data_IF_282478283035
#
_entry.id   IF_282478283035
#
_cell.length_a   1.000
_cell.length_b   1.000
_cell.length_c   1.000
_cell.angle_alpha   90.00
_cell.angle_beta   90.00
_cell.angle_gamma   90.00
#
_symmetry.space_group_name_H-M   'P 1'
#
loop_
_entity.id
_entity.type
_entity.pdbx_description
1 polymer ?
#
# COMPACT_ATOMS: atom_id res chain seq x y z
N UNK A 1 -4.58 -4.24 -25.22
CA UNK A 1 -6.07 -5.02 -25.05
C UNK A 1 -5.88 -4.56 -23.26
N UNK A 2 -6.27 -3.24 -22.72
CA UNK A 2 -6.75 -2.75 -21.22
C UNK A 2 -7.76 -3.57 -21.05
N UNK A 3 -8.24 -4.42 -19.48
CA UNK A 3 -9.24 -4.25 -19.13
C UNK A 3 -9.79 -3.04 -18.21
N UNK A 4 -11.37 -3.44 -18.37
CA UNK A 4 -11.94 -2.86 -16.92
C UNK A 4 -11.23 -3.37 -15.52
N UNK A 5 -10.59 -2.60 -14.79
CA UNK A 5 -9.90 -3.15 -13.27
C UNK A 5 -8.30 -3.48 -13.90
N UNK A 6 -8.04 -3.37 -14.87
CA UNK A 6 -6.16 -3.82 -14.93
C UNK A 6 -5.74 -2.14 -14.29
N UNK A 7 -4.04 -2.40 -14.88
CA UNK A 7 -3.57 -1.21 -13.99
C UNK A 7 -2.08 -1.39 -14.93
N UNK A 8 -1.80 -0.16 -15.11
CA UNK A 8 -0.81 -0.12 -16.25
C UNK A 8 -0.18 1.10 -15.97
N UNK A 9 1.25 1.37 -16.59
CA UNK A 9 2.26 2.77 -16.71
C UNK A 9 2.21 3.41 -17.48
N UNK A 10 1.95 4.85 -17.50
CA UNK A 10 1.98 5.93 -18.57
C UNK A 10 2.84 6.98 -17.81
N UNK A 11 3.77 7.89 -18.37
CA UNK A 11 4.68 8.77 -17.82
C UNK A 11 5.43 8.09 -16.90
N UNK A 12 5.61 7.08 -16.07
CA UNK A 12 6.31 6.93 -14.85
C UNK A 12 5.28 6.80 -13.29
N UNK A 13 3.98 6.98 -14.05
CA UNK A 13 3.09 6.65 -13.31
C UNK A 13 1.96 6.02 -13.15
N UNK A 14 1.91 4.89 -12.05
CA UNK A 14 1.10 3.95 -11.99
C UNK A 14 -0.38 4.49 -11.95
N UNK A 15 -1.08 3.55 -13.29
CA UNK A 15 -2.93 3.87 -13.44
C UNK A 15 -3.22 2.46 -13.45
N UNK A 16 -4.67 2.73 -12.75
CA UNK A 16 -5.62 1.98 -12.74
C UNK A 16 -7.07 2.36 -13.79
N UNK A 17 -7.36 0.95 -14.76
CA UNK A 17 -8.13 1.40 -15.61
C UNK A 17 -9.60 1.30 -15.01
N UNK A 18 -10.31 2.47 -14.86
CA UNK A 18 -11.37 2.52 -14.05
C UNK A 18 -12.64 1.92 -15.21
N UNK A 19 -12.36 2.08 -16.25
CA UNK A 19 -13.43 1.81 -17.41
C UNK A 19 -12.66 2.15 -18.59
N UNK A 20 -13.44 1.78 -19.65
CA UNK A 20 -13.24 1.79 -21.42
C UNK A 20 -14.27 1.82 -22.01
N UNK A 21 -14.54 2.76 -22.73
CA UNK A 21 -14.95 3.33 -23.68
C UNK A 21 -14.91 3.05 -25.15
N UNK A 22 -15.53 2.97 -26.48
CA UNK A 22 -14.75 2.95 -27.70
C UNK A 22 -13.71 3.99 -28.10
N UNK A 23 -13.66 4.73 -27.48
CA UNK A 23 -12.97 6.46 -27.91
C UNK A 23 -11.91 6.22 -26.37
N UNK A 24 -11.73 6.06 -25.34
CA UNK A 24 -10.77 6.17 -24.73
C UNK A 24 -10.93 5.08 -23.22
N UNK A 25 -9.36 4.93 -22.32
CA UNK A 25 -9.58 4.52 -21.28
C UNK A 25 -9.35 5.74 -20.24
N UNK A 26 -10.44 5.46 -19.28
CA UNK A 26 -10.90 6.21 -18.44
C UNK A 26 -9.34 5.33 -17.11
N UNK A 27 -8.65 6.25 -16.52
CA UNK A 27 -7.66 5.66 -15.58
C UNK A 27 -7.23 6.34 -14.30
N UNK A 28 -7.64 6.05 -13.18
CA UNK A 28 -6.88 6.77 -12.06
C UNK A 28 -5.24 6.92 -11.82
N UNK A 29 -4.68 7.52 -11.46
CA UNK A 29 -3.41 7.64 -11.01
C UNK A 29 -3.25 6.87 -9.43
N UNK A 30 -3.04 5.73 -9.66
CA UNK A 30 -3.12 4.94 -8.10
C UNK A 30 -1.87 5.21 -7.53
N UNK A 31 -1.97 5.67 -6.10
CA UNK A 31 -0.83 5.76 -5.05
C UNK A 31 -0.72 4.38 -4.82
N UNK A 32 0.34 3.41 -5.61
CA UNK A 32 0.66 2.07 -5.77
C UNK A 32 -0.19 0.73 -5.41
N UNK A 33 -1.68 1.35 -4.56
CA UNK A 33 -2.20 0.38 -3.71
C UNK A 33 -2.94 -0.52 -4.72
N UNK A 34 -3.58 0.00 -5.81
CA UNK A 34 -4.34 -1.16 -6.25
C UNK A 34 -3.68 -1.87 -7.79
N UNK A 35 -2.17 -1.65 -7.86
CA UNK A 35 -1.98 -1.94 -9.08
C UNK A 35 -1.45 -3.39 -8.52
N UNK A 36 -2.24 -4.60 -8.47
CA UNK A 36 -1.54 -5.63 -8.99
C UNK A 36 -0.61 -5.85 -10.28
N UNK A 37 0.12 -4.84 -10.37
CA UNK A 37 1.17 -5.56 -11.42
C UNK A 37 2.23 -6.14 -11.35
N UNK A 38 2.01 -7.62 -11.18
CA UNK A 38 2.96 -8.46 -10.49
C UNK A 38 4.20 -8.11 -10.34
N UNK A 39 5.00 -7.57 -9.44
CA UNK A 39 6.55 -7.24 -9.80
C UNK A 39 7.09 -8.61 -10.45
N UNK A 40 6.81 -9.21 -11.43
CA UNK A 40 7.70 -10.09 -12.13
C UNK A 40 9.23 -10.58 -12.54
N UNK A 41 9.46 -10.52 -10.70
CA UNK A 41 11.11 -11.11 -10.58
C UNK A 41 11.31 -12.12 -10.63
N UNK A 42 10.73 -12.55 -11.70
CA UNK A 42 10.90 -14.39 -12.75
C UNK A 42 11.51 -13.77 -13.65
N UNK A 43 11.71 -13.08 -14.33
CA UNK A 43 12.80 -12.78 -15.26
C UNK A 43 14.13 -12.78 -15.34
N UNK A 44 14.35 -12.25 -13.94
CA UNK A 44 15.51 -12.17 -13.40
C UNK A 44 16.07 -13.21 -12.95
N UNK A 45 17.38 -13.87 -12.54
CA UNK A 45 17.95 -14.84 -12.52
C UNK A 45 18.14 -14.90 -10.93
N UNK A 46 16.53 -16.31 -10.23
CA UNK A 46 16.48 -15.68 -8.88
C UNK A 46 17.98 -15.89 -8.09
N UNK A 47 18.10 -15.26 -6.77
CA UNK A 47 19.02 -15.80 -5.76
C UNK A 47 19.09 -16.59 -4.90
N UNK A 48 19.47 -17.91 -5.21
CA UNK A 48 19.48 -18.93 -4.77
C UNK A 48 19.46 -19.08 -3.38
N UNK A 49 18.95 -19.94 -2.34
CA UNK A 49 19.82 -20.13 -1.37
C UNK A 49 20.93 -20.04 -0.44
N UNK A 50 21.62 -20.41 -1.18
CA UNK A 50 23.16 -20.41 -0.70
C UNK A 50 23.51 -19.36 -0.83
N UNK A 51 23.47 -18.52 -1.83
CA UNK A 51 23.79 -17.31 -1.97
C UNK A 51 23.55 -16.35 -1.00
N UNK A 52 22.42 -16.42 -0.19
CA UNK A 52 21.82 -15.64 0.69
C UNK A 52 22.34 -16.37 1.97
N UNK A 53 22.56 -17.02 2.41
CA UNK A 53 22.83 -17.89 3.36
C UNK A 53 24.72 -16.95 3.46
N UNK A 54 25.32 -17.20 2.24
CA UNK A 54 27.00 -16.35 2.11
C UNK A 54 26.91 -15.17 2.64
N UNK A 55 25.85 -14.62 2.06
CA UNK A 55 25.69 -12.96 1.81
C UNK A 55 25.13 -12.71 3.46
N UNK A 56 24.05 -13.18 4.12
CA UNK A 56 23.95 -13.20 5.27
C UNK A 56 24.88 -13.68 6.44
N UNK A 57 26.06 -14.48 6.32
CA UNK A 57 27.59 -14.46 6.98
C UNK A 57 28.25 -13.75 7.13
N UNK A 58 28.48 -13.02 5.45
CA UNK A 58 29.43 -11.82 5.50
C UNK A 58 28.50 -10.74 6.52
N UNK A 59 27.32 -10.35 6.74
CA UNK A 59 26.69 -9.16 7.61
C UNK A 59 27.03 -9.16 8.96
N UNK A 60 27.41 -10.66 9.58
CA UNK A 60 27.38 -11.24 10.58
C UNK A 60 29.08 -10.48 11.38
N UNK A 61 30.05 -10.23 10.15
CA UNK A 61 31.05 -9.57 10.27
C UNK A 61 31.29 -8.20 10.60
N UNK A 62 30.18 -7.04 10.69
CA UNK A 62 30.45 -6.26 10.39
C UNK A 62 29.35 -5.80 12.14
N UNK A 63 29.35 -6.31 13.06
CA UNK A 63 28.82 -6.43 14.03
C UNK A 63 28.15 -5.15 14.92
N UNK A 64 28.28 -3.81 14.09
CA UNK A 64 27.70 -2.33 14.60
C UNK A 64 26.42 -2.26 14.05
N UNK A 65 25.29 -3.38 13.92
CA UNK A 65 24.18 -2.91 14.37
C UNK A 65 23.31 -4.18 14.92
N UNK A 66 22.61 -3.87 15.85
CA UNK A 66 22.26 -4.91 16.40
C UNK A 66 20.58 -4.23 16.60
N UNK A 67 19.59 -5.22 16.81
CA UNK A 67 19.99 -6.95 15.88
C UNK A 67 20.22 -7.06 14.90
N UNK A 68 21.07 -7.94 14.27
CA UNK A 68 21.97 -7.97 12.57
C UNK A 68 20.61 -9.29 12.15
N UNK A 69 20.43 -8.81 10.92
CA UNK A 69 19.04 -10.00 10.22
C UNK A 69 20.88 -10.22 9.32
N UNK A 70 20.74 -11.78 9.95
CA UNK A 70 21.89 -12.59 8.98
C UNK A 70 21.41 -13.98 8.85
N UNK A 71 22.34 -14.89 8.85
CA UNK A 71 22.15 -16.30 8.34
C UNK A 71 21.80 -17.19 9.64
N UNK A 72 21.55 -16.97 10.70
CA UNK A 72 21.10 -17.75 12.11
C UNK A 72 20.36 -16.69 12.91
N UNK A 73 19.63 -15.41 12.17
CA UNK A 73 19.38 -14.56 13.16
C UNK A 73 18.04 -13.91 12.33
N UNK A 74 16.80 -14.77 12.08
CA UNK A 74 15.98 -13.71 11.63
C UNK A 74 15.26 -12.73 12.30
N UNK A 75 14.99 -12.18 12.12
CA UNK A 75 14.16 -10.70 12.43
C UNK A 75 12.65 -10.10 12.14
N UNK A 76 12.03 -10.14 13.17
CA UNK A 76 10.29 -9.96 12.54
C UNK A 76 10.60 -8.36 13.00
N UNK A 77 10.57 -7.25 12.02
CA UNK A 77 10.85 -5.92 12.49
C UNK A 77 9.46 -5.56 12.25
N UNK A 78 8.79 -4.25 13.37
CA UNK A 78 7.34 -4.19 13.05
C UNK A 78 7.77 -2.47 13.52
N UNK A 79 6.91 -1.48 12.59
CA UNK A 79 6.99 -0.62 12.19
C UNK A 79 5.50 0.19 11.84
N UNK A 80 4.73 0.48 13.06
CA UNK A 80 3.18 0.94 12.91
C UNK A 80 2.43 -0.21 12.33
N UNK A 81 2.05 -0.11 11.06
CA UNK A 81 1.71 -0.94 10.01
C UNK A 81 2.37 -1.31 9.30
N UNK A 82 3.62 -1.47 8.89
CA UNK A 82 4.81 -1.89 8.27
C UNK A 82 5.10 -3.11 9.16
N UNK A 83 5.24 -4.37 8.86
CA UNK A 83 6.32 -5.46 8.94
C UNK A 83 7.20 -5.98 8.17
N UNK A 84 8.37 -6.13 8.54
CA UNK A 84 9.96 -6.47 7.83
C UNK A 84 10.39 -7.89 8.29
N UNK A 85 10.10 -9.06 7.75
CA UNK A 85 10.92 -10.10 7.71
C UNK A 85 11.86 -10.01 7.21
N UNK A 86 12.78 -9.44 7.97
CA UNK A 86 14.84 -10.25 7.64
C UNK A 86 14.76 -11.77 8.00
N UNK A 87 15.05 -12.39 6.60
CA UNK A 87 15.15 -13.52 6.03
C UNK A 87 16.01 -13.72 5.38
N UNK A 88 17.53 -14.02 5.45
CA UNK A 88 18.38 -14.54 4.30
C UNK A 88 18.23 -16.11 3.78
N UNK A 89 17.10 -15.91 3.08
CA UNK A 89 16.85 -17.11 2.36
C UNK A 89 16.68 -17.31 0.92
N UNK A 90 17.11 -16.62 0.69
CA UNK A 90 16.58 -16.25 -1.33
C UNK A 90 15.33 -15.69 -1.95
N UNK A 91 15.84 -15.70 -3.21
CA UNK A 91 14.25 -15.31 -3.83
C UNK A 91 13.08 -16.06 -3.74
N UNK A 92 13.36 -17.72 -3.73
CA UNK A 92 12.03 -18.24 -4.34
C UNK A 92 11.72 -18.82 -2.99
N UNK A 93 12.49 -19.18 -1.98
CA UNK A 93 12.15 -18.92 -0.36
C UNK A 93 10.97 -18.32 0.05
N UNK A 94 11.37 -16.89 -0.18
CA UNK A 94 11.18 -16.01 0.74
C UNK A 94 9.59 -15.29 -0.09
N UNK A 95 9.84 -15.85 -1.44
CA UNK A 95 8.02 -15.42 -2.21
C UNK A 95 7.30 -16.52 -1.73
N UNK A 96 7.76 -17.31 -1.15
CA UNK A 96 7.17 -18.46 -0.85
C UNK A 96 6.25 -18.46 0.63
N UNK A 97 7.39 -17.84 1.44
CA UNK A 97 7.01 -17.60 2.80
C UNK A 97 6.52 -15.94 3.19
N UNK A 98 6.31 -15.22 2.11
CA UNK A 98 5.35 -13.71 1.86
C UNK A 98 4.23 -14.18 1.79
N UNK A 99 3.77 -15.05 0.63
CA UNK A 99 3.08 -15.30 0.03
C UNK A 99 1.61 -15.89 1.28
N UNK A 100 2.45 -17.10 2.18
CA UNK A 100 1.76 -17.66 3.31
C UNK A 100 1.55 -16.75 4.20
N UNK A 101 2.56 -15.93 4.61
CA UNK A 101 2.27 -15.19 5.88
C UNK A 101 1.81 -13.97 5.84
N UNK A 102 1.72 -13.41 4.37
CA UNK A 102 0.40 -12.67 3.59
C UNK A 102 -0.89 -13.24 3.67
N UNK A 103 -1.24 -14.34 3.54
CA UNK A 103 -2.19 -15.13 4.10
C UNK A 103 -2.75 -15.10 5.20
N UNK A 104 -1.78 -15.72 5.95
CA UNK A 104 -2.44 -16.15 7.65
C UNK A 104 -2.20 -14.62 8.16
N UNK A 105 -2.06 -13.53 7.41
CA UNK A 105 -2.34 -11.98 8.57
C UNK A 105 -3.60 -11.62 7.75
N UNK A 106 -3.66 -11.94 6.53
CA UNK A 106 -5.29 -11.28 6.40
C UNK A 106 -6.86 -12.55 6.31
N UNK A 107 -6.22 -13.41 6.89
CA UNK A 107 -7.23 -14.41 7.43
C UNK A 107 -7.35 -14.04 9.01
N UNK A 108 -6.64 -13.64 9.70
CA UNK A 108 -6.63 -12.87 11.18
C UNK A 108 -7.38 -11.54 10.79
N UNK A 109 -7.05 -10.79 10.23
CA UNK A 109 -7.78 -9.13 9.80
C UNK A 109 -8.43 -9.47 9.17
N UNK A 110 -9.11 -10.18 8.16
CA UNK A 110 -10.44 -9.84 7.35
C UNK A 110 -10.51 -8.87 6.27
N UNK A 111 -9.02 -8.44 5.73
CA UNK A 111 -8.39 -7.59 4.86
C UNK A 111 -7.11 -8.25 4.61
N UNK A 112 -7.05 -7.57 3.29
CA UNK A 112 -6.01 -8.22 2.32
C UNK A 112 -4.83 -7.19 2.40
N UNK A 113 -3.38 -8.07 2.75
CA UNK A 113 -2.24 -7.99 3.73
C UNK A 113 -1.17 -7.59 1.90
N UNK A 114 -0.76 -6.83 1.76
CA UNK A 114 0.65 -6.58 0.58
C UNK A 114 2.04 -7.00 1.38
N UNK A 115 2.29 -7.91 -0.26
CA UNK A 115 3.77 -8.12 0.29
C UNK A 115 4.18 -8.41 -0.94
N UNK A 116 5.69 -7.74 -0.33
CA UNK A 116 7.20 -7.81 -1.31
C UNK A 116 8.16 -8.92 -0.66
N UNK A 117 8.86 -9.73 -1.66
CA UNK A 117 9.36 -10.18 -1.12
C UNK A 117 11.10 -9.95 -1.90
N UNK A 118 11.95 -9.70 -1.34
CA UNK A 118 13.45 -9.87 -1.80
C UNK A 118 14.09 -11.17 -1.70
N UNK A 119 15.41 -11.18 -2.15
CA UNK A 119 16.26 -12.42 -1.46
C UNK A 119 16.71 -12.10 0.03
N UNK A 120 16.43 -11.48 0.79
CA UNK A 120 16.83 -11.02 2.00
C UNK A 120 16.09 -10.47 3.33
N UNK A 121 14.59 -10.33 2.77
CA UNK A 121 13.52 -9.62 3.19
C UNK A 121 12.31 -9.87 2.58
N UNK A 122 11.41 -9.83 3.59
CA UNK A 122 10.11 -9.71 3.02
C UNK A 122 9.21 -8.22 3.69
N UNK A 123 8.34 -7.77 3.18
CA UNK A 123 7.72 -6.63 3.05
C UNK A 123 6.53 -6.80 3.30
N UNK A 124 5.36 -6.47 4.46
CA UNK A 124 4.46 -6.53 4.67
C UNK A 124 3.67 -5.30 5.29
N UNK A 125 2.69 -4.75 3.88
CA UNK A 125 2.28 -3.56 4.48
C UNK A 125 0.56 -3.91 4.90
N UNK A 126 0.22 -3.74 6.27
CA UNK A 126 -0.92 -3.85 7.12
C UNK A 126 -1.75 -2.83 6.87
N UNK A 127 -3.36 -3.33 6.64
CA UNK A 127 -4.00 -1.86 6.47
C UNK A 127 -4.13 -1.23 8.23
N UNK A 128 -3.49 -1.65 9.39
CA UNK A 128 -3.79 -1.29 10.53
C UNK A 128 -2.48 -1.94 11.30
N UNK A 129 -1.99 -0.90 12.51
CA UNK A 129 -0.73 -2.09 13.19
C UNK A 129 -1.68 -2.93 14.15
N UNK A 130 -1.37 -3.83 14.02
CA UNK A 130 -1.51 -4.88 15.20
C UNK A 130 -0.27 -5.41 16.10
N UNK A 131 -0.71 -5.53 17.35
CA UNK A 131 0.32 -6.25 18.12
C UNK A 131 1.07 -7.42 17.57
N UNK A 132 2.25 -7.36 18.22
CA UNK A 132 3.57 -7.99 18.11
C UNK A 132 3.53 -9.75 18.20
N UNK A 133 2.51 -9.51 19.44
CA UNK A 133 1.81 -11.24 19.45
C UNK A 133 1.16 -11.67 18.49
N UNK A 134 0.76 -11.17 17.94
CA UNK A 134 -0.54 -11.32 16.77
C UNK A 134 0.09 -11.70 15.78
N UNK A 135 1.09 -11.05 15.31
CA UNK A 135 1.78 -10.69 14.03
C UNK A 135 2.71 -12.42 14.19
N UNK A 136 3.56 -12.34 15.42
CA UNK A 136 4.18 -13.95 15.57
C UNK A 136 3.53 -15.02 15.50
N UNK A 137 2.28 -14.74 16.09
CA UNK A 137 1.19 -15.93 16.01
C UNK A 137 0.96 -16.35 14.87
N UNK A 138 0.56 -15.38 13.74
CA UNK A 138 0.30 -15.85 12.39
C UNK A 138 1.26 -16.26 11.76
N UNK A 139 2.72 -15.64 12.00
CA UNK A 139 4.04 -15.83 11.34
C UNK A 139 4.51 -18.11 11.41
N UNK A 140 4.20 -17.78 12.75
CA UNK A 140 4.31 -19.05 13.59
C UNK A 140 3.20 -20.58 13.02
N UNK A 141 2.41 -20.39 12.56
CA UNK A 141 0.80 -20.76 12.84
C UNK A 141 0.81 -21.23 11.13
N UNK A 142 2.11 -20.75 10.12
CA UNK A 142 2.26 -21.69 8.95
C UNK A 142 2.57 -22.89 9.27
N UNK A 143 1.95 -24.15 8.35
CA UNK A 143 2.28 -25.52 8.80
C UNK A 143 2.17 -25.99 7.24
N UNK A 144 1.24 -25.79 6.33
CA UNK A 144 1.01 -26.61 5.38
C UNK A 144 1.75 -25.98 4.17
N UNK A 145 3.06 -25.73 3.97
CA UNK A 145 3.51 -24.75 2.69
C UNK A 145 2.93 -25.28 1.94
N UNK A 146 2.90 -25.90 1.31
CA UNK A 146 2.64 -26.74 0.12
C UNK A 146 1.32 -26.46 -0.72
N UNK A 147 0.16 -26.98 0.64
CA UNK A 147 -1.36 -26.83 0.04
C UNK A 147 -1.84 -25.42 0.52
N UNK A 148 -1.00 -24.72 1.07
CA UNK A 148 -1.38 -22.90 1.66
C UNK A 148 -1.35 -22.03 0.59
N UNK A 149 -0.13 -22.17 -0.19
CA UNK A 149 0.43 -22.13 -1.35
C UNK A 149 -0.36 -22.57 -2.54
N UNK A 150 -0.46 -23.26 -3.02
CA UNK A 150 -1.94 -23.94 -3.59
C UNK A 150 -2.84 -23.21 -3.45
N UNK A 151 -3.78 -23.01 -2.17
CA UNK A 151 -4.96 -22.28 -1.88
C UNK A 151 -4.91 -20.64 -2.07
N UNK A 152 -3.01 -20.24 -2.20
CA UNK A 152 -3.24 -18.63 -2.30
C UNK A 152 -3.09 -18.65 -3.73
N UNK A 153 -2.76 -19.73 -4.28
CA UNK A 153 -2.57 -19.70 -6.25
C UNK A 153 -3.87 -19.09 -6.58
N UNK A 154 -5.17 -20.43 -6.05
CA UNK A 154 -6.10 -20.56 -7.07
C UNK A 154 -7.33 -18.86 -7.22
N UNK A 155 -7.00 -18.01 -6.83
CA UNK A 155 -7.49 -17.05 -7.17
C UNK A 155 -6.81 -15.71 -7.45
N UNK A 156 -5.52 -15.94 -7.31
CA UNK A 156 -4.54 -15.17 -7.87
C UNK A 156 -3.94 -14.59 -9.68
N UNK A 157 -3.87 -13.20 -9.88
CA UNK A 157 -3.52 -13.21 -11.18
C UNK A 157 -2.15 -13.32 -11.70
N UNK A 158 -1.70 -14.01 -10.64
CA UNK A 158 -0.04 -15.11 -11.09
C UNK A 158 -0.68 -16.23 -11.59
N UNK A 159 -1.48 -16.47 -11.23
CA UNK A 159 -1.90 -18.24 -11.60
C UNK A 159 -3.03 -17.83 -13.10
N UNK A 160 -3.75 -16.67 -13.50
CA UNK A 160 -4.09 -16.24 -14.65
C UNK A 160 -3.50 -15.98 -15.81
N UNK A 161 -2.71 -15.27 -15.43
CA UNK A 161 -1.37 -14.64 -16.64
C UNK A 161 -0.63 -15.70 -16.90
N UNK A 162 0.06 -16.60 -15.95
CA UNK A 162 0.89 -18.02 -16.33
C UNK A 162 -0.37 -18.80 -17.33
N UNK A 163 -1.62 -19.08 -16.97
CA UNK A 163 -2.31 -19.81 -17.41
C UNK A 163 -2.71 -19.06 -18.56
N UNK A 164 -2.55 -18.06 -19.34
CA UNK A 164 -2.75 -17.33 -20.51
C UNK A 164 -1.81 -17.62 -21.37
N UNK A 165 -0.39 -17.68 -20.69
CA UNK A 165 0.91 -17.84 -21.28
C UNK A 165 0.88 -19.37 -21.88
N UNK A 166 0.70 -20.48 -21.06
CA UNK A 166 0.70 -21.95 -21.30
C UNK A 166 0.00 -22.26 -22.17
N UNK A 167 -1.84 -21.46 -22.05
CA UNK A 167 -2.69 -21.96 -22.97
C UNK A 167 -2.55 -21.38 -24.04
N UNK A 168 -1.82 -20.89 -24.65
CA UNK A 168 -1.40 -20.37 -25.90
C UNK A 168 -0.12 -21.15 -26.56
N UNK A 169 0.66 -21.38 -24.97
CA UNK A 169 1.60 -22.25 -26.18
C UNK A 169 1.19 -23.46 -25.99
N UNK A 170 -0.09 -24.11 -25.46
CA UNK A 170 -0.43 -25.55 -25.73
C UNK A 170 -1.66 -25.44 -27.42
N UNK A 171 -1.37 -24.26 -27.60
CA UNK A 171 -2.55 -23.65 -28.78
C UNK A 171 -3.87 -23.79 -28.46
N UNK A 172 -4.09 -24.10 -26.73
CA UNK A 172 -5.95 -23.70 -26.31
C UNK A 172 -6.25 -22.61 -26.95
N UNK A 173 -5.52 -21.66 -26.67
CA UNK A 173 -5.65 -20.33 -26.16
C UNK A 173 -4.95 -19.62 -27.60
N UNK A 174 -6.00 -18.56 -27.93
CA UNK A 174 -5.17 -17.25 -29.21
C UNK A 174 -4.57 -16.60 -28.66
N UNK A 175 -3.92 -15.40 -29.50
CA UNK A 175 -2.79 -14.64 -28.85
C UNK A 175 -3.54 -13.66 -28.17
N UNK A 176 -4.67 -13.15 -28.75
CA UNK A 176 -5.83 -12.11 -28.55
C UNK A 176 -6.42 -12.70 -27.08
N UNK A 177 -6.95 -13.85 -27.41
CA UNK A 177 -7.87 -14.31 -26.19
C UNK A 177 -7.26 -13.94 -24.55
N UNK A 178 -8.38 -13.87 -23.82
CA UNK A 178 -8.61 -13.30 -22.41
C UNK A 178 -9.16 -14.32 -21.54
N UNK A 179 -8.88 -14.80 -20.70
CA UNK A 179 -9.58 -15.42 -19.72
C UNK A 179 -9.93 -15.01 -18.38
N UNK A 180 -10.93 -15.11 -17.72
CA UNK A 180 -11.78 -15.12 -16.54
C UNK A 180 -11.07 -16.36 -15.73
N UNK A 181 -11.22 -15.48 -14.32
CA UNK A 181 -10.60 -16.59 -13.47
C UNK A 181 -11.66 -17.98 -12.91
N UNK A 182 -12.82 -17.85 -13.52
CA UNK A 182 -13.80 -18.66 -13.34
C UNK A 182 -13.67 -19.78 -14.60
N UNK A 183 -13.14 -19.13 -15.65
CA UNK A 183 -12.78 -20.28 -16.58
C UNK A 183 -11.55 -20.81 -16.34
N UNK A 184 -10.55 -20.32 -15.96
CA UNK A 184 -9.18 -20.67 -15.37
C UNK A 184 -9.37 -21.93 -13.94
N UNK A 185 -10.46 -21.71 -13.32
CA UNK A 185 -10.87 -23.03 -12.40
C UNK A 185 -11.59 -24.06 -13.23
N UNK A 186 -12.50 -23.72 -13.92
CA UNK A 186 -13.20 -24.58 -14.68
C UNK A 186 -12.29 -25.64 -15.59
N UNK A 187 -11.34 -25.40 -15.29
CA UNK A 187 -10.16 -25.97 -16.19
C UNK A 187 -8.93 -26.58 -14.62
N UNK A 188 -9.13 -26.60 -14.25
CA UNK A 188 -8.44 -27.62 -13.05
C UNK A 188 -7.88 -28.46 -12.87
N UNK A 189 -8.89 -29.40 -14.08
CA UNK A 189 -7.89 -31.17 -14.53
C UNK A 189 -7.18 -30.90 -15.21
N UNK A 190 -7.40 -30.02 -16.24
CA UNK A 190 -6.89 -29.65 -17.53
C UNK A 190 -5.42 -29.63 -17.23
N UNK A 191 -4.46 -30.85 -18.84
CA UNK A 191 -2.70 -30.76 -18.44
C UNK A 191 -2.82 -28.91 -18.52
N UNK A 192 -2.93 -28.46 -18.80
CA UNK A 192 -2.96 -26.77 -19.33
C UNK A 192 -2.72 -26.20 -18.09
N UNK A 193 -3.91 -26.53 -17.01
CA UNK A 193 -3.64 -26.19 -15.51
C UNK A 193 -2.22 -26.79 -14.33
N UNK A 194 -2.55 -28.35 -15.08
CA UNK A 194 -1.53 -28.79 -14.49
C UNK A 194 -0.09 -28.32 -14.29
N UNK A 195 0.53 -28.06 -15.55
CA UNK A 195 1.60 -27.10 -16.53
C UNK A 195 1.91 -25.87 -15.76
N UNK A 196 1.12 -25.31 -15.85
CA UNK A 196 0.82 -23.87 -15.27
C UNK A 196 0.88 -23.91 -13.82
N UNK A 197 0.14 -24.57 -12.93
CA UNK A 197 0.67 -25.23 -11.53
C UNK A 197 1.93 -25.46 -11.66
N UNK A 198 2.34 -26.38 -11.69
CA UNK A 198 3.67 -26.89 -12.24
C UNK A 198 5.08 -25.87 -12.48
N UNK A 199 4.80 -25.09 -13.20
CA UNK A 199 5.67 -23.87 -13.71
C UNK A 199 5.49 -22.88 -12.86
N UNK A 200 4.50 -22.46 -12.22
CA UNK A 200 4.54 -21.50 -10.95
C UNK A 200 5.39 -22.16 -9.95
N UNK A 201 4.75 -23.25 -9.58
CA UNK A 201 5.81 -23.97 -8.25
C UNK A 201 7.10 -24.25 -8.28
N UNK A 202 7.41 -24.50 -10.03
CA UNK A 202 9.12 -24.42 -10.27
C UNK A 202 9.56 -23.15 -10.17
N UNK A 203 9.20 -22.05 -10.96
CA UNK A 203 9.85 -20.83 -11.16
C UNK A 203 9.67 -20.01 -9.93
N UNK A 204 8.94 -19.83 -9.02
CA UNK A 204 8.99 -19.10 -7.93
C UNK A 204 8.70 -19.54 -6.88
N UNK A 205 8.12 -20.53 -6.48
CA UNK A 205 8.70 -21.22 -4.18
C UNK A 205 9.56 -22.01 -4.81
N UNK A 206 10.51 -22.87 -3.72
CA UNK A 206 11.01 -23.13 -3.16
C UNK A 206 10.38 -23.78 -1.92
N UNK A 207 9.83 -24.97 -1.66
CA UNK A 207 8.88 -25.18 -1.20
C UNK A 207 9.48 -26.09 -0.28
N UNK A 208 10.57 -27.29 -0.36
CA UNK A 208 11.12 -27.72 0.66
C UNK A 208 12.47 -27.11 1.75
N UNK A 209 13.17 -26.12 1.12
CA UNK A 209 14.05 -25.36 1.46
C UNK A 209 12.90 -24.40 2.75
N UNK A 210 11.77 -23.74 1.98
CA UNK A 210 10.64 -23.14 2.79
C UNK A 210 10.29 -24.08 4.26
N UNK A 211 9.66 -25.45 3.74
CA UNK A 211 9.16 -26.01 5.22
C UNK A 211 10.36 -25.97 6.24
N UNK A 212 11.90 -26.58 5.59
CA UNK A 212 13.00 -26.90 6.66
C UNK A 212 13.40 -25.11 7.41
N UNK A 213 13.25 -24.57 6.88
CA UNK A 213 13.40 -23.19 7.32
C UNK A 213 12.56 -22.53 8.74
N UNK A 214 11.05 -23.01 8.17
CA UNK A 214 9.85 -22.63 8.93
C UNK A 214 9.99 -23.80 10.34
N UNK A 215 10.43 -25.09 9.75
CA UNK A 215 10.95 -26.19 11.22
C UNK A 215 11.63 -25.34 12.03
N UNK A 216 13.26 -25.06 11.43
CA UNK A 216 14.04 -24.20 11.84
C UNK A 216 13.96 -23.14 12.86
N UNK A 217 12.97 -22.53 12.45
CA UNK A 217 12.87 -21.31 13.21
C UNK A 217 11.88 -21.77 14.72
N UNK A 218 11.03 -22.86 14.26
CA UNK A 218 9.86 -23.18 14.95
C UNK A 218 10.86 -23.88 16.49
N UNK A 219 11.91 -24.71 15.87
CA UNK A 219 12.53 -25.47 17.08
C UNK A 219 13.99 -24.60 17.71
N UNK A 220 13.92 -23.42 16.84
CA UNK A 220 14.84 -22.48 17.12
C UNK A 220 16.19 -22.17 17.04
N UNK A 221 16.70 -23.30 15.96
CA UNK A 221 17.81 -23.59 15.39
C UNK A 221 18.33 -22.22 14.92
N UNK A 222 17.24 -21.02 14.14
CA UNK A 222 17.22 -20.67 13.85
C UNK A 222 16.80 -19.07 14.65
N UNK A 223 17.64 -18.66 15.40
CA UNK A 223 16.50 -17.42 16.24
C UNK A 223 16.06 -16.84 16.21
N UNK A 224 14.56 -16.35 15.82
CA UNK A 224 13.82 -15.62 15.76
C UNK A 224 13.53 -14.66 16.52
N UNK A 225 14.03 -13.39 16.11
CA UNK A 225 13.58 -11.69 17.13
C UNK A 225 12.89 -11.14 17.16
N UNK A 226 11.49 -10.41 18.03
CA UNK A 226 10.95 -8.90 17.67
C UNK A 226 11.53 -8.17 17.52
N UNK A 227 11.26 -7.04 17.08
CA UNK A 227 12.15 -5.81 17.23
C UNK A 227 10.89 -5.15 16.88
N UNK A 228 10.33 -4.39 17.48
CA UNK A 228 9.55 -2.76 17.55
C UNK A 228 10.33 -1.57 17.58
N UNK A 229 9.93 -0.65 16.52
CA UNK A 229 10.66 0.27 16.38
C UNK A 229 9.80 1.60 15.98
N UNK A 230 10.18 2.78 16.29
CA UNK A 230 9.34 3.45 15.88
C UNK A 230 9.56 4.01 14.46
N UNK A 231 10.91 4.08 13.60
CA UNK A 231 11.19 4.03 12.56
C UNK A 231 12.36 2.43 12.32
N UNK A 232 12.23 2.33 10.79
CA UNK A 232 12.49 1.76 10.07
C UNK A 232 14.38 1.88 10.16
N UNK A 233 14.52 0.87 10.19
CA UNK A 233 15.93 0.10 10.61
C UNK A 233 16.91 0.13 9.33
N UNK A 234 18.02 0.18 9.12
CA UNK A 234 18.90 1.08 8.01
C UNK A 234 18.80 -0.60 6.84
N UNK A 235 18.28 -1.91 7.05
CA UNK A 235 17.98 -2.52 6.36
C UNK A 235 16.32 -2.89 5.83
N UNK A 236 15.56 -2.46 6.73
CA UNK A 236 14.15 -1.88 6.48
C UNK A 236 13.86 -0.76 5.43
N UNK A 237 14.75 0.68 5.48
CA UNK A 237 14.83 1.80 4.39
C UNK A 237 15.32 1.17 3.36
N UNK A 238 16.40 0.07 3.15
CA UNK A 238 16.35 0.01 1.96
C UNK A 238 15.51 -1.04 1.56
N UNK A 239 15.46 -1.95 1.80
CA UNK A 239 13.81 -3.07 1.49
C UNK A 239 12.38 -1.93 1.04
N UNK A 240 12.67 -0.50 1.46
CA UNK A 240 11.31 0.07 1.65
C UNK A 240 11.56 1.26 0.35
N UNK A 241 12.89 1.48 0.04
CA UNK A 241 13.46 2.44 -0.74
C UNK A 241 13.28 1.23 -2.80
N UNK A 242 13.76 -0.05 -2.26
CA UNK A 242 13.55 -0.51 -3.60
C UNK A 242 12.05 -0.99 -3.70
N UNK A 243 11.58 -1.70 -2.43
CA UNK A 243 9.91 -1.74 -2.95
C UNK A 243 9.37 -0.84 -3.07
N UNK A 244 9.64 0.55 -2.95
CA UNK A 244 8.93 1.87 -3.39
C UNK A 244 9.15 2.20 -4.55
N UNK A 245 10.88 1.98 -5.37
CA UNK A 245 10.95 2.06 -6.84
C UNK A 245 9.95 1.61 -7.61
N UNK A 246 10.55 2.04 -8.68
CA UNK A 246 9.45 1.67 -9.97
C UNK A 246 7.70 2.04 -10.16
N UNK A 247 7.04 0.99 -10.19
CA UNK A 247 5.71 1.08 -10.41
C UNK A 247 5.14 0.99 -9.37
N UNK A 248 5.47 0.74 -8.00
CA UNK A 248 5.04 0.63 -6.50
C UNK A 248 5.11 1.64 -5.28
N UNK A 249 5.25 3.00 -6.05
CA UNK A 249 5.70 3.74 -5.46
C UNK A 249 5.04 4.45 -4.27
N UNK A 250 5.61 4.29 -3.23
CA UNK A 250 4.91 4.76 -1.86
C UNK A 250 4.10 3.99 -1.46
N UNK A 251 3.98 2.38 -1.63
CA UNK A 251 3.31 1.45 -1.15
C UNK A 251 3.63 0.96 0.41
N UNK A 252 4.98 1.16 0.46
CA UNK A 252 5.54 0.58 1.78
C UNK A 252 6.07 1.38 2.57
N UNK A 253 5.71 2.56 2.52
CA UNK A 253 6.18 3.78 3.52
C UNK A 253 5.57 3.82 4.52
N UNK A 254 5.88 3.93 5.71
CA UNK A 254 5.07 3.84 6.92
C UNK A 254 4.38 4.90 7.00
N UNK A 255 3.76 4.40 8.46
CA UNK A 255 2.05 5.19 8.03
C UNK A 255 2.56 6.84 8.51
N UNK A 256 3.55 7.14 9.35
CA UNK A 256 4.03 8.14 10.41
C UNK A 256 4.63 8.85 8.93
N UNK A 257 5.52 8.61 8.36
CA UNK A 257 5.84 8.75 6.92
C UNK A 257 5.05 9.71 5.44
N UNK A 258 3.65 9.00 5.97
CA UNK A 258 2.43 9.08 4.98
C UNK A 258 2.20 10.15 5.61
N UNK A 259 1.55 10.64 6.92
CA UNK A 259 1.13 11.84 7.20
C UNK A 259 1.95 12.77 7.57
N UNK A 260 3.88 12.90 7.56
CA UNK A 260 4.44 14.25 7.52
C UNK A 260 4.29 14.91 6.12
N UNK A 261 4.67 13.55 4.95
CA UNK A 261 4.23 14.10 3.90
C UNK A 261 2.93 14.85 3.43
N UNK A 262 2.10 14.33 4.25
CA UNK A 262 0.49 15.27 3.69
C UNK A 262 0.62 16.05 4.24
N UNK A 263 1.01 16.32 5.80
CA UNK A 263 1.02 17.62 6.55
C UNK A 263 1.64 18.56 6.00
N UNK A 264 2.91 17.99 5.23
CA UNK A 264 3.86 19.50 4.35
C UNK A 264 3.23 19.65 3.40
N UNK A 265 2.67 18.93 2.60
CA UNK A 265 2.15 19.28 1.65
C UNK A 265 0.92 20.14 1.49
N UNK A 266 -0.21 19.88 2.85
CA UNK A 266 -1.33 20.69 2.88
C UNK A 266 -0.98 22.39 3.34
N UNK A 267 0.11 22.21 4.50
CA UNK A 267 1.04 23.62 4.91
C UNK A 267 1.51 23.86 3.81
N UNK A 268 1.61 23.25 2.80
CA UNK A 268 2.44 24.38 1.63
C UNK A 268 1.93 25.06 0.59
N UNK A 269 0.23 24.93 0.62
CA UNK A 269 -0.76 25.66 -0.04
C UNK A 269 -0.78 26.99 0.21
N UNK A 270 -1.48 27.73 -0.28
CA UNK A 270 -1.77 29.31 -0.15
C UNK A 270 -3.53 29.31 -0.92
N UNK A 271 -4.04 29.53 0.24
CA UNK A 271 -5.47 29.50 0.03
C UNK A 271 -6.29 31.07 -0.38
N UNK A 272 -6.92 31.20 -0.94
CA UNK A 272 -7.76 32.65 -1.63
C UNK A 272 -9.05 32.46 -0.63
N UNK A 273 -8.70 33.26 0.10
CA UNK A 273 -10.33 33.90 1.32
C UNK A 273 -11.06 35.24 0.92
N UNK A 274 -12.55 35.13 0.42
CA UNK A 274 -12.97 35.73 0.90
C UNK A 274 -13.98 36.55 1.72
N UNK A 275 -14.21 37.49 2.43
CA UNK A 275 -15.18 37.68 3.52
C UNK A 275 -16.60 37.97 3.02
N UNK A 276 -17.37 37.18 3.43
CA UNK A 276 -18.97 37.50 3.54
C UNK A 276 -19.53 38.36 3.65
N UNK A 277 -19.18 39.39 4.69
CA UNK A 277 -19.75 40.64 5.14
C UNK A 277 -19.25 41.78 3.86
N UNK A 278 -17.98 41.93 4.36
CA UNK A 278 -17.03 43.19 3.40
C UNK A 278 -16.44 42.42 1.68
N UNK A 279 -16.72 41.52 1.13
CA UNK A 279 -16.30 40.74 0.14
C UNK A 279 -15.03 41.20 -0.02
N UNK A 280 -13.91 41.70 0.75
CA UNK A 280 -12.66 41.44 0.79
C UNK A 280 -12.19 40.54 0.52
N UNK A 281 -10.90 40.08 -0.24
CA UNK A 281 -10.49 38.95 -0.64
C UNK A 281 -9.09 38.85 0.19
N UNK A 282 -8.34 38.21 0.28
CA UNK A 282 -6.90 37.99 0.72
C UNK A 282 -6.59 36.25 0.58
N UNK A 283 -5.06 36.35 -0.07
CA UNK A 283 -4.15 35.16 0.01
C UNK A 283 -3.50 34.70 1.31
N UNK A 284 -3.32 33.67 1.91
CA UNK A 284 -3.46 33.11 3.02
C UNK A 284 -2.27 32.19 2.93
N UNK A 285 -0.87 31.87 3.09
CA UNK A 285 -0.25 30.47 3.24
C UNK A 285 -0.76 30.15 4.36
N UNK A 286 -0.51 28.60 4.01
CA UNK A 286 -1.05 27.81 5.45
C UNK A 286 -0.29 27.67 6.46
N UNK A 287 0.78 27.67 6.13
CA UNK A 287 1.95 27.02 6.61
C UNK A 287 2.49 28.59 8.33
N UNK A 288 1.85 29.88 7.79
CA UNK A 288 1.83 31.08 8.79
C UNK A 288 0.45 31.32 9.19
N UNK A 289 -0.75 30.75 8.73
CA UNK A 289 -2.07 31.33 9.11
C UNK A 289 -2.43 31.01 10.59
N UNK A 290 -2.44 31.68 11.11
CA UNK A 290 -3.26 32.11 12.53
C UNK A 290 -4.29 31.19 13.32
N UNK A 291 -3.94 30.69 14.14
CA UNK A 291 -5.39 29.74 14.47
C UNK A 291 -6.95 30.38 14.73
N UNK A 292 -6.90 31.65 14.98
CA UNK A 292 -8.16 32.76 14.43
C UNK A 292 -7.87 33.25 13.30
N UNK A 293 -8.83 32.89 12.23
CA UNK A 293 -8.84 33.58 10.80
C UNK A 293 -10.13 34.92 11.18
N UNK A 294 -9.24 36.23 10.96
CA UNK A 294 -10.16 37.53 11.16
C UNK A 294 -10.15 37.89 9.48
N UNK A 295 -11.12 38.54 9.48
CA UNK A 295 -10.76 39.97 7.84
C UNK A 295 -10.56 40.89 8.16
N UNK A 296 -8.92 41.45 7.29
CA UNK A 296 -8.20 42.34 7.65
C UNK A 296 -9.12 43.81 7.46
N UNK A 297 -9.96 43.88 6.65
CA UNK A 297 -11.18 45.32 6.86
C UNK A 297 -11.96 45.53 7.05
N UNK A 298 -12.93 44.27 8.24
CA UNK A 298 -14.15 44.52 8.62
C UNK A 298 -13.65 43.72 10.04
N UNK A 299 -12.84 42.90 10.53
CA UNK A 299 -12.51 42.15 11.30
C UNK A 299 -12.91 41.12 11.83
N UNK A 300 -14.42 40.96 11.14
CA UNK A 300 -15.10 39.81 11.34
C UNK A 300 -14.63 38.73 11.16
N UNK A 301 -14.67 37.08 11.42
CA UNK A 301 -14.46 36.01 10.80
C UNK A 301 -15.43 34.99 10.12
N UNK A 302 -15.92 35.71 9.42
CA UNK A 302 -16.88 35.03 8.36
C UNK A 302 -16.38 35.10 6.79
N UNK A 303 -15.24 34.63 6.89
CA UNK A 303 -14.09 34.19 6.09
C UNK A 303 -14.63 32.83 5.21
N UNK A 304 -14.74 33.01 3.78
CA UNK A 304 -14.78 31.48 2.97
C UNK A 304 -13.61 31.07 2.24
N UNK A 305 -13.56 30.29 1.65
CA UNK A 305 -12.33 29.65 0.01
C UNK A 305 -13.21 30.68 -0.87
N UNK A 306 -11.99 30.92 -1.96
CA UNK A 306 -12.46 30.44 -3.36
C UNK A 306 -12.22 29.92 -4.27
N UNK A 307 -12.56 29.49 -5.37
CA UNK A 307 -11.99 27.98 -6.07
C UNK A 307 -10.76 28.82 -6.92
N UNK A 308 -10.36 28.15 -7.80
CA UNK A 308 -9.05 28.78 -8.92
C UNK A 308 -9.46 29.48 -9.69
N UNK A 309 -11.07 29.52 -10.15
CA UNK A 309 -11.85 30.55 -11.02
C UNK A 309 -12.47 31.89 -10.25
N UNK A 310 -12.07 31.75 -8.87
CA UNK A 310 -11.80 33.07 -8.08
C UNK A 310 -13.93 33.19 -7.80
N UNK A 311 -14.32 31.86 -7.77
CA UNK A 311 -15.80 32.09 -7.46
C UNK A 311 -15.85 30.83 -5.53
N UNK A 312 -17.03 31.76 -5.05
CA UNK A 312 -17.08 31.00 -3.95
C UNK A 312 -17.37 29.43 -4.27
N UNK A 313 -16.57 28.66 -3.25
CA UNK A 313 -16.70 27.46 -2.81
C UNK A 313 -18.05 26.86 -2.53
N UNK A 314 -18.59 25.77 -3.05
CA UNK A 314 -20.36 25.08 -2.46
C UNK A 314 -20.45 25.33 -1.37
N UNK A 315 -21.51 25.73 -1.13
CA UNK A 315 -22.34 26.00 0.69
C UNK A 315 -20.83 26.85 1.39
N UNK A 316 -20.88 28.16 0.67
CA UNK A 316 -19.69 29.06 1.23
C UNK A 316 -19.90 29.47 2.83
N UNK A 317 -21.76 29.92 2.90
CA UNK A 317 -21.57 29.68 4.65
C UNK A 317 -21.33 28.87 5.57
N UNK A 318 -21.43 27.78 5.00
CA UNK A 318 -21.30 26.61 6.24
C UNK A 318 -19.64 26.19 6.16
N UNK A 319 -18.86 26.72 5.11
CA UNK A 319 -17.72 26.55 5.15
C UNK A 319 -16.95 28.19 6.06
N UNK A 320 -17.71 29.08 6.00
CA UNK A 320 -17.27 30.13 6.68
C UNK A 320 -17.54 29.85 8.58
N UNK A 321 -18.77 29.44 8.52
CA UNK A 321 -19.29 28.87 10.52
C UNK A 321 -18.11 27.90 10.61
N UNK A 322 -17.54 26.98 9.75
CA UNK A 322 -16.47 25.88 10.09
C UNK A 322 -14.79 26.52 10.95
N UNK A 323 -14.75 27.55 9.39
CA UNK A 323 -13.21 28.62 9.62
C UNK A 323 -13.73 29.52 10.85
N UNK A 324 -14.38 29.98 11.26
CA UNK A 324 -15.34 30.64 12.33
C UNK A 324 -15.08 29.63 13.62
N UNK A 325 -15.48 28.32 13.50
CA UNK A 325 -15.35 27.48 14.74
C UNK A 325 -13.99 27.03 15.02
N UNK A 326 -13.39 26.34 14.11
CA UNK A 326 -12.23 25.26 13.98
C UNK A 326 -10.45 25.94 13.10
N UNK A 327 -10.90 27.67 12.60
CA UNK A 327 -9.75 28.52 12.38
C UNK A 327 -9.36 27.61 11.16
N UNK A 328 -7.72 27.31 11.73
CA UNK A 328 -6.72 27.18 10.63
C UNK A 328 -6.93 25.23 10.58
N UNK A 329 -7.10 24.71 11.40
CA UNK A 329 -7.84 23.42 11.07
C UNK A 329 -8.72 22.90 9.84
N UNK A 330 -9.94 23.93 10.17
CA UNK A 330 -10.99 24.06 8.68
C UNK A 330 -10.13 24.55 7.50
N UNK A 331 -9.59 25.18 7.63
CA UNK A 331 -8.43 25.81 6.05
C UNK A 331 -7.98 24.77 5.72
N UNK A 332 -7.10 23.70 6.75
CA UNK A 332 -6.73 22.67 6.41
C UNK A 332 -7.34 21.58 5.24
N UNK A 333 -8.79 20.88 6.57
CA UNK A 333 -9.47 19.92 5.58
C UNK A 333 -10.27 20.65 4.55
N UNK A 334 -10.93 21.73 4.17
CA UNK A 334 -11.51 22.32 3.44
C UNK A 334 -10.58 22.55 2.10
N UNK A 335 -9.61 23.05 2.56
CA UNK A 335 -8.34 23.04 1.16
C UNK A 335 -8.13 21.53 0.14
N UNK A 336 -8.62 20.50 0.94
CA UNK A 336 -8.17 19.17 1.01
C UNK A 336 -8.93 18.72 -0.67
N UNK A 337 -8.31 18.70 -1.56
CA UNK A 337 -9.57 17.49 -2.71
C UNK A 337 -10.04 16.58 -1.79
N UNK A 338 -11.80 16.84 -2.40
CA UNK A 338 -13.02 15.96 -2.36
C UNK A 338 -13.52 15.89 -0.81
N UNK A 339 -12.85 17.23 0.18
CA UNK A 339 -13.04 17.43 1.07
C UNK A 339 -14.19 18.55 1.30
N UNK A 340 -15.73 18.45 0.87
CA UNK A 340 -16.59 19.63 1.12
C UNK A 340 -17.09 19.85 2.98
N UNK A 341 -18.17 20.97 2.88
CA UNK A 341 -17.75 21.43 4.30
C UNK A 341 -18.75 20.38 5.06
N UNK A 342 -19.57 19.36 4.66
CA UNK A 342 -20.31 18.40 5.45
C UNK A 342 -19.10 17.41 6.52
N UNK A 343 -18.16 17.14 4.97
CA UNK A 343 -17.50 16.34 5.89
C UNK A 343 -15.87 16.87 6.50
N UNK A 344 -15.65 18.06 6.02
CA UNK A 344 -14.63 18.53 7.34
C UNK A 344 -15.78 18.80 8.58
N UNK A 345 -16.85 18.89 8.98
CA UNK A 345 -17.58 19.19 9.77
C UNK A 345 -17.56 17.69 10.95
N UNK A 346 -17.48 16.49 9.80
CA UNK A 346 -17.48 15.59 10.54
C UNK A 346 -15.76 15.18 11.19
N UNK A 347 -15.05 15.45 10.39
CA UNK A 347 -13.68 15.29 10.91
C UNK A 347 -13.18 16.31 12.03
N UNK A 348 -13.86 17.54 11.54
CA UNK A 348 -13.67 18.30 13.02
C UNK A 348 -13.96 18.57 14.30
N UNK A 349 -15.26 17.80 14.34
CA UNK A 349 -15.51 17.20 15.65
C UNK A 349 -15.24 15.90 16.44
N UNK A 350 -14.72 15.02 15.45
CA UNK A 350 -13.58 13.83 16.56
C UNK A 350 -13.02 14.95 17.50
N UNK A 351 -12.90 14.61 18.40
CA UNK A 351 -11.83 14.68 20.07
C UNK A 351 -10.66 13.96 19.56
N UNK A 352 -9.60 14.71 18.91
CA UNK A 352 -8.99 13.76 18.93
C UNK A 352 -7.63 14.23 19.83
N UNK A 353 -6.64 13.34 20.47
CA UNK A 353 -5.86 13.85 21.41
C UNK A 353 -4.37 14.21 20.88
N UNK A 354 -4.40 13.94 19.40
CA UNK A 354 -3.52 14.54 19.12
C UNK A 354 -3.18 15.01 17.31
N UNK A 355 -2.14 16.06 16.80
CA UNK A 355 -2.70 16.01 15.56
C UNK A 355 -2.47 15.56 14.55
N UNK A 356 -2.08 14.14 14.65
CA UNK A 356 -1.20 13.71 13.24
C UNK A 356 -3.00 12.39 13.21
N UNK A 357 -3.48 12.54 14.58
CA UNK A 357 -5.25 11.41 13.77
C UNK A 357 -5.75 12.78 12.92
N UNK A 358 -5.75 14.19 13.40
CA UNK A 358 -6.31 14.66 12.29
C UNK A 358 -6.28 14.55 11.43
N UNK A 359 -4.81 15.24 11.11
CA UNK A 359 -4.28 14.81 9.39
C UNK A 359 -4.83 12.84 9.01
N UNK A 360 -4.79 12.01 9.57
CA UNK A 360 -5.36 10.62 8.88
C UNK A 360 -6.79 10.77 9.01
N UNK A 361 -7.71 11.25 9.65
CA UNK A 361 -8.53 11.15 9.36
C UNK A 361 -9.78 11.85 7.74
N UNK A 362 -8.37 12.94 7.57
CA UNK A 362 -8.37 13.94 6.29
C UNK A 362 -7.82 12.99 5.24
N UNK A 363 -6.91 12.40 5.40
CA UNK A 363 -6.80 11.40 4.13
C UNK A 363 -7.35 10.06 4.17
N UNK A 364 -8.01 9.58 5.11
CA UNK A 364 -9.41 8.45 4.98
C UNK A 364 -10.33 9.34 4.32
N UNK A 365 -10.42 10.05 4.68
CA UNK A 365 -11.98 10.96 3.61
C UNK A 365 -11.75 11.30 2.72
N UNK A 366 -10.55 11.85 2.17
CA UNK A 366 -10.16 12.13 1.19
C UNK A 366 -9.86 10.35 0.12
N UNK A 367 -9.53 9.39 0.69
CA UNK A 367 -9.51 8.39 0.11
C UNK A 367 -11.14 7.70 0.06
N UNK A 368 -12.09 8.00 0.53
CA UNK A 368 -13.39 7.60 0.95
C UNK A 368 -14.08 8.23 -0.89
N UNK A 369 -13.71 9.93 -0.05
CA UNK A 369 -14.55 10.51 -1.46
C UNK A 369 -14.03 10.23 -2.73
N UNK A 370 -12.63 9.66 -3.00
CA UNK A 370 -12.04 9.56 -4.79
C UNK A 370 -12.78 8.13 -5.02
N UNK A 371 -12.90 7.09 -4.01
CA UNK A 371 -13.92 5.88 -4.01
C UNK A 371 -15.13 5.79 -4.34
N UNK A 372 -15.63 6.87 -4.24
CA UNK A 372 -17.30 6.73 -3.86
C UNK A 372 -17.69 7.55 -5.32
N UNK A 373 -16.54 8.57 -5.94
CA UNK A 373 -16.97 9.35 -6.70
C UNK A 373 -16.39 8.92 -8.06
N UNK A 374 -16.36 7.24 -8.13
CA UNK A 374 -17.01 6.24 -9.09
C UNK A 374 -18.43 6.50 -9.48
N UNK A 375 -19.36 5.93 -8.68
CA UNK A 375 -20.41 6.22 -8.70
C UNK A 375 -21.38 7.52 -9.23
N UNK A 376 -21.01 8.62 -8.25
CA UNK A 376 -21.72 9.42 -8.76
C UNK A 376 -21.56 10.02 -9.87
N UNK A 377 -21.03 9.69 -11.27
CA UNK A 377 -20.58 10.01 -12.63
C UNK A 377 -21.78 9.27 -13.37
N UNK A 378 -22.57 8.51 -12.69
CA UNK A 378 -23.33 7.11 -13.45
C UNK A 378 -24.70 7.74 -13.44
N UNK A 379 -24.95 8.78 -12.80
CA UNK A 379 -26.24 9.19 -11.73
C UNK A 379 -26.58 10.63 -12.78
#
# INVERSE_FOLDING_TARGET
NLEVGASFLSHGTPWHVIDITEDAVLAEPTSGKNIMVPSWTGEDIPVSFEVAQEVGKMRSIKKNVSPMPDNKTVILEIVSDLVVLHLCAGTRVNNGVARLFSKKLSDLIGESVWAVADPYRILLKLPFPLKSDDIQRAFLSIKNVKSDLELSLENSPLLRFKFLHIGRMFGLLSEDANVSMRFVRALRYSAVYQETMRSIFFRYFDIGTTEEILKQIKTGKLKLVIDQREKPSYFAAIGIERASGGENVGAFEPREKIISAFKEDALSRTLHLQCLNCNATRFLHLAGAPEKITCHKCEKSTLTLLDKQNNLVRDADFAAGLIQAYGKRALIALSTYGIGPSTADRILRMIRRDEESFYLDIIEAQKKFIKNKKYWKLS
#
